data_IF_933489617451
#
_entry.id   IF_933489617451
#
_cell.length_a   1.000
_cell.length_b   1.000
_cell.length_c   1.000
_cell.angle_alpha   90.00
_cell.angle_beta   90.00
_cell.angle_gamma   90.00
#
_symmetry.space_group_name_H-M   'P 1'
#
loop_
_entity.id
_entity.type
_entity.pdbx_description
1 polymer ?
#
# COMPACT_ATOMS: atom_id res chain seq x y z
N UNK A 1 25.70 5.14 3.52
CA UNK A 1 24.70 5.88 3.74
C UNK A 1 23.77 6.07 3.72
N UNK A 2 22.80 6.57 4.70
CA UNK A 2 21.64 6.44 5.09
C UNK A 2 20.59 7.29 3.61
N UNK A 3 20.04 6.81 2.95
CA UNK A 3 19.40 7.42 1.97
C UNK A 3 18.03 7.13 2.15
N UNK A 4 16.92 8.29 1.31
CA UNK A 4 15.31 7.94 1.07
C UNK A 4 15.38 6.74 0.60
N UNK A 5 13.79 5.72 1.32
CA UNK A 5 13.50 4.54 0.54
C UNK A 5 13.02 4.83 -0.99
N UNK A 6 12.40 5.92 -1.06
CA UNK A 6 12.01 6.27 -2.38
C UNK A 6 13.61 5.88 -3.59
N UNK A 7 14.72 6.59 -3.43
CA UNK A 7 15.80 6.58 -4.03
C UNK A 7 16.03 5.18 -4.03
N UNK A 8 15.79 4.04 -3.05
CA UNK A 8 16.50 2.67 -2.56
C UNK A 8 15.64 1.99 -3.67
N UNK A 9 14.48 2.30 -3.84
CA UNK A 9 13.54 1.48 -4.41
C UNK A 9 13.53 1.68 -6.07
N UNK A 10 14.04 2.90 -6.10
CA UNK A 10 14.10 3.05 -8.07
C UNK A 10 15.79 2.77 -8.08
N UNK A 11 16.58 2.29 -7.50
CA UNK A 11 18.00 1.73 -7.65
C UNK A 11 17.38 -0.46 -7.92
N UNK A 12 16.76 -0.73 -6.70
CA UNK A 12 16.19 -2.01 -7.05
C UNK A 12 15.23 -2.36 -8.22
N UNK A 13 14.12 -1.34 -8.78
CA UNK A 13 13.24 -1.14 -9.95
C UNK A 13 14.29 -1.60 -11.09
N UNK A 14 15.90 -0.27 -11.12
CA UNK A 14 16.67 -0.55 -11.83
C UNK A 14 17.56 -1.83 -12.34
N UNK A 15 17.98 -2.24 -11.08
CA UNK A 15 18.94 -3.64 -10.95
C UNK A 15 17.96 -5.04 -11.60
N UNK A 16 16.34 -5.07 -11.39
CA UNK A 16 15.19 -5.97 -12.01
C UNK A 16 14.75 -6.00 -12.71
N UNK A 17 14.95 -4.46 -13.76
CA UNK A 17 14.48 -4.52 -15.16
C UNK A 17 14.27 -5.69 -15.74
N UNK A 18 15.59 -6.07 -16.40
CA UNK A 18 15.81 -7.35 -16.79
C UNK A 18 14.91 -8.43 -17.17
N UNK A 19 15.04 -8.70 -15.50
CA UNK A 19 14.05 -9.91 -15.09
C UNK A 19 12.39 -9.11 -15.37
N UNK A 20 12.06 -8.53 -14.59
CA UNK A 20 10.63 -7.95 -14.67
C UNK A 20 10.42 -7.85 -16.46
N UNK A 21 10.73 -7.36 -17.52
CA UNK A 21 11.08 -7.62 -18.80
C UNK A 21 10.35 -8.98 -19.40
N UNK A 22 11.50 -10.10 -18.71
CA UNK A 22 11.50 -11.19 -19.04
C UNK A 22 10.49 -12.07 -18.66
N UNK A 23 9.93 -11.42 -17.23
CA UNK A 23 7.95 -11.97 -16.61
C UNK A 23 7.04 -11.11 -17.19
N UNK A 24 7.61 -10.56 -17.91
CA UNK A 24 6.53 -9.17 -18.03
C UNK A 24 5.50 -8.62 -17.23
N UNK A 25 6.12 -8.12 -16.06
CA UNK A 25 5.45 -8.32 -14.92
C UNK A 25 6.17 -6.32 -14.83
N UNK A 26 6.49 -5.55 -15.57
CA UNK A 26 7.36 -4.21 -15.38
C UNK A 26 6.37 -3.21 -14.96
N UNK A 27 4.53 -3.46 -15.55
CA UNK A 27 4.26 -2.61 -15.07
C UNK A 27 3.80 -2.82 -13.10
N UNK A 28 3.50 -3.61 -12.92
CA UNK A 28 3.55 -4.42 -11.66
C UNK A 28 4.50 -3.67 -10.64
N UNK A 29 6.03 -3.97 -11.34
CA UNK A 29 6.99 -3.47 -10.28
C UNK A 29 6.88 -2.45 -10.06
N UNK A 30 6.56 -1.42 -11.40
CA UNK A 30 6.53 -0.07 -11.59
C UNK A 30 5.59 0.41 -10.73
N UNK A 31 4.53 0.07 -10.63
CA UNK A 31 3.43 -0.17 -9.65
C UNK A 31 3.45 0.26 -8.04
N UNK A 32 4.82 -0.07 -7.78
CA UNK A 32 5.40 0.12 -6.31
C UNK A 32 5.34 1.34 -6.17
N UNK A 33 5.67 2.58 -7.40
CA UNK A 33 5.61 4.07 -7.19
C UNK A 33 4.42 4.57 -6.41
N UNK A 34 3.29 3.64 -6.96
CA UNK A 34 1.95 4.74 -6.38
C UNK A 34 1.54 4.06 -5.33
N UNK A 35 2.31 3.29 -4.86
CA UNK A 35 2.12 2.25 -3.30
C UNK A 35 2.91 3.52 -2.62
N UNK A 36 4.29 3.97 -3.16
CA UNK A 36 5.05 4.76 -2.03
C UNK A 36 4.34 6.51 -1.72
N UNK A 37 3.72 6.79 -3.16
CA UNK A 37 3.20 8.55 -3.08
C UNK A 37 1.37 8.19 -2.38
N UNK A 38 0.41 6.82 -2.23
CA UNK A 38 -0.57 6.92 -2.04
C UNK A 38 -0.80 6.38 -0.20
N UNK A 39 0.52 5.31 0.02
CA UNK A 39 0.55 4.45 1.50
C UNK A 39 -0.03 3.12 0.69
N UNK A 40 0.71 2.15 1.08
CA UNK A 40 0.05 1.06 1.58
C UNK A 40 -1.29 0.27 2.01
N UNK A 41 -1.73 -0.68 1.89
CA UNK A 41 -2.94 -0.92 2.39
C UNK A 41 -3.28 -1.03 4.08
N UNK A 42 -2.14 -1.28 4.52
CA UNK A 42 -1.84 -1.53 6.04
C UNK A 42 -1.95 0.20 6.68
N UNK A 43 -1.36 0.91 6.09
CA UNK A 43 -1.76 2.72 5.98
C UNK A 43 -3.08 3.64 6.03
N UNK A 44 -3.85 2.85 4.65
CA UNK A 44 -5.37 2.90 4.59
C UNK A 44 -6.18 2.04 5.31
N UNK A 45 -5.71 1.03 6.03
CA UNK A 45 -6.54 0.17 7.18
C UNK A 45 -6.17 1.08 9.01
N UNK A 46 -5.22 1.51 8.84
CA UNK A 46 -4.99 2.86 10.09
C UNK A 46 -5.76 4.31 9.79
N UNK A 47 -5.66 4.23 8.75
CA UNK A 47 -6.59 5.73 8.76
C UNK A 47 -7.99 5.22 8.81
N UNK A 48 -8.84 4.23 7.61
CA UNK A 48 -9.94 3.88 8.15
C UNK A 48 -10.29 3.66 10.17
N UNK A 49 -9.52 2.72 10.69
CA UNK A 49 -9.67 2.68 11.88
C UNK A 49 -9.58 3.94 13.09
N UNK A 50 -8.50 5.03 12.30
CA UNK A 50 -8.58 5.82 13.65
C UNK A 50 -10.12 6.82 13.14
N UNK A 51 -10.45 6.88 11.90
CA UNK A 51 -11.38 7.90 11.69
C UNK A 51 -12.54 7.15 11.97
N UNK A 52 -12.59 5.92 12.17
CA UNK A 52 -13.90 4.83 12.95
C UNK A 52 -13.69 5.43 14.49
N UNK A 53 -13.01 4.85 15.06
CA UNK A 53 -12.56 6.06 16.68
C UNK A 53 -12.72 7.44 16.43
N UNK A 54 -12.53 8.16 15.70
CA UNK A 54 -12.81 9.90 15.85
C UNK A 54 -14.00 10.26 15.73
N UNK A 55 -14.77 9.34 15.22
CA UNK A 55 -16.51 8.94 15.34
C UNK A 55 -17.15 8.50 16.30
N UNK A 56 -15.92 8.75 17.53
CA UNK A 56 -16.83 8.11 18.49
C UNK A 56 -17.36 6.35 18.66
N UNK A 57 -16.90 5.58 17.55
CA UNK A 57 -17.32 4.34 17.83
C UNK A 57 -16.00 3.47 18.79
N UNK A 58 -16.66 2.15 19.14
CA UNK A 58 -16.39 0.90 19.79
C UNK A 58 -14.79 0.76 19.08
N UNK A 59 -13.91 0.33 19.64
CA UNK A 59 -12.70 -0.56 18.70
C UNK A 59 -13.06 -2.06 18.16
N UNK A 60 -14.04 -2.35 18.55
CA UNK A 60 -14.72 -3.46 18.07
C UNK A 60 -15.49 -2.94 16.72
N UNK A 61 -16.02 -1.94 17.01
CA UNK A 61 -16.89 -1.49 15.40
C UNK A 61 -15.87 -1.00 14.78
N UNK A 62 -14.83 -0.32 15.05
CA UNK A 62 -13.57 0.55 14.17
C UNK A 62 -13.00 -0.93 13.38
N UNK A 63 -12.88 -2.00 13.88
CA UNK A 63 -12.43 -3.16 13.39
C UNK A 63 -13.15 -3.13 12.04
N UNK A 64 -14.63 -3.64 12.67
CA UNK A 64 -15.21 -4.39 11.34
C UNK A 64 -15.59 -3.52 10.27
N UNK A 65 -15.72 -2.34 10.72
CA UNK A 65 -15.97 -1.18 9.82
C UNK A 65 -14.30 -1.33 8.35
N UNK A 66 -13.07 -1.32 8.86
CA UNK A 66 -11.92 -1.73 8.57
C UNK A 66 -11.87 -2.77 7.74
N UNK A 67 -12.00 -3.69 8.57
CA UNK A 67 -12.59 -4.98 7.92
C UNK A 67 -13.89 -5.08 6.86
N UNK A 68 -14.53 -4.20 6.87
CA UNK A 68 -16.09 -4.33 5.31
C UNK A 68 -14.97 -3.07 4.67
N UNK A 69 -14.31 -2.53 4.56
CA UNK A 69 -13.37 -1.41 3.69
C UNK A 69 -12.94 -2.69 2.92
N UNK A 70 -11.94 -3.25 3.43
CA UNK A 70 -10.82 -4.14 3.09
C UNK A 70 -11.12 -5.53 2.32
N UNK A 71 -12.36 -5.71 2.42
CA UNK A 71 -13.57 -6.39 1.55
C UNK A 71 -14.06 -5.75 0.22
N UNK A 72 -14.19 -4.53 0.47
CA UNK A 72 -14.67 -3.59 -1.49
C UNK A 72 -13.67 -3.30 -1.47
N UNK A 73 -12.01 -3.35 -1.03
CA UNK A 73 -11.18 -2.56 -1.94
C UNK A 73 -10.54 -3.93 -2.34
N UNK A 74 -10.58 -5.06 -1.96
CA UNK A 74 -9.89 -6.27 -2.56
C UNK A 74 -11.06 -7.09 -3.88
N UNK A 75 -12.34 -6.29 -4.14
CA UNK A 75 -13.10 -7.08 -4.86
C UNK A 75 -12.96 -6.01 -6.40
N UNK A 76 -12.93 -4.53 -6.53
CA UNK A 76 -12.42 -3.38 -7.16
C UNK A 76 -11.24 -3.85 -8.49
#
# INVERSE_FOLDING_TARGET
EIIPYEQLFDEIVTRIREDAEALQCVEQVEHGREILKRGTSAHQQLAHFDEALASGKTEQAALYDTVGWLMQASLS
#
